data_IF_925810235962
#
_entry.id   IF_925810235962
#
_cell.length_a   1.000
_cell.length_b   1.000
_cell.length_c   1.000
_cell.angle_alpha   90.00
_cell.angle_beta   90.00
_cell.angle_gamma   90.00
#
_symmetry.space_group_name_H-M   'P 1'
#
loop_
_entity.id
_entity.type
_entity.pdbx_description
1 polymer ?
#
# COMPACT_ATOMS: atom_id res chain seq x y z
N UNK A 1 40.10 26.09 49.14
CA UNK A 1 40.29 25.08 47.81
C UNK A 1 39.74 23.76 46.98
N UNK A 2 38.64 23.53 48.48
CA UNK A 2 37.82 22.22 48.17
C UNK A 2 36.57 22.65 47.46
N UNK A 3 35.60 23.94 47.09
CA UNK A 3 34.96 24.38 46.67
C UNK A 3 34.94 24.47 44.86
N UNK A 4 36.11 24.60 44.61
CA UNK A 4 36.15 24.70 43.13
C UNK A 4 36.03 23.30 42.45
N UNK A 5 36.76 22.68 43.09
CA UNK A 5 37.03 20.80 42.34
C UNK A 5 35.61 20.11 42.38
N UNK A 6 34.29 20.71 42.91
CA UNK A 6 33.06 19.85 42.62
C UNK A 6 32.48 20.84 41.76
N UNK A 7 32.66 22.38 41.63
CA UNK A 7 32.40 22.55 40.33
C UNK A 7 32.57 22.31 39.12
N UNK A 8 33.65 21.95 39.31
CA UNK A 8 34.47 21.24 37.91
C UNK A 8 33.75 19.62 37.44
N UNK A 9 33.69 19.01 38.51
CA UNK A 9 32.85 17.26 38.01
C UNK A 9 32.00 17.77 38.27
N UNK A 10 30.76 19.09 38.21
CA UNK A 10 29.65 18.79 38.35
C UNK A 10 29.54 19.72 36.41
N UNK A 11 30.36 20.71 36.34
CA UNK A 11 30.43 21.11 34.49
C UNK A 11 30.78 19.98 33.91
N UNK A 12 31.78 19.14 33.96
CA UNK A 12 31.93 17.93 33.38
C UNK A 12 30.38 16.80 33.02
N UNK A 13 30.33 16.69 34.13
CA UNK A 13 28.74 15.67 34.10
C UNK A 13 27.66 16.69 33.66
N UNK A 14 27.96 17.50 33.36
CA UNK A 14 26.31 18.09 32.48
C UNK A 14 27.06 18.48 30.53
N UNK A 15 28.30 18.09 30.73
CA UNK A 15 28.89 18.23 28.71
C UNK A 15 28.71 16.62 28.78
N UNK A 16 28.54 15.62 29.38
CA UNK A 16 28.45 14.21 28.97
C UNK A 16 27.01 13.60 28.75
N UNK A 17 25.80 14.67 29.40
CA UNK A 17 24.64 14.39 29.33
C UNK A 17 24.02 14.95 28.06
N UNK A 18 24.92 15.95 27.40
CA UNK A 18 24.56 16.69 25.73
C UNK A 18 24.33 16.09 24.30
N UNK A 19 25.79 14.50 25.07
CA UNK A 19 26.07 13.78 23.73
C UNK A 19 24.74 12.89 23.69
N UNK A 20 23.83 12.75 24.17
CA UNK A 20 22.79 11.59 23.89
C UNK A 20 21.77 11.94 22.67
N UNK A 21 21.62 12.29 22.24
CA UNK A 21 21.16 12.64 20.82
C UNK A 21 21.44 11.46 19.90
N UNK A 22 21.09 10.09 19.90
CA UNK A 22 21.28 9.21 18.98
C UNK A 22 20.56 9.89 17.67
N UNK A 23 20.84 10.15 16.51
CA UNK A 23 20.78 10.25 15.24
C UNK A 23 19.37 9.04 15.09
N UNK A 24 18.31 9.67 14.76
CA UNK A 24 16.71 8.47 14.35
C UNK A 24 17.35 8.26 13.00
N UNK A 25 17.61 7.25 12.89
CA UNK A 25 17.88 6.34 11.74
C UNK A 25 16.67 6.39 10.95
N UNK A 26 16.08 7.17 10.06
CA UNK A 26 15.13 7.38 9.43
C UNK A 26 15.03 6.32 8.02
N UNK A 27 14.48 4.83 8.57
CA UNK A 27 14.48 4.12 7.54
C UNK A 27 14.07 4.70 6.19
N UNK A 28 14.68 4.32 5.08
CA UNK A 28 14.35 5.11 4.09
C UNK A 28 13.05 4.29 3.84
N UNK A 29 12.22 5.77 3.12
CA UNK A 29 10.82 4.88 2.55
C UNK A 29 10.88 3.90 1.36
N UNK A 30 10.11 2.84 1.18
CA UNK A 30 10.36 2.27 0.31
C UNK A 30 10.02 2.28 -1.25
N UNK A 31 11.29 2.98 -1.68
CA UNK A 31 10.70 3.64 -3.06
C UNK A 31 10.53 2.51 -4.29
N UNK A 32 9.19 2.47 -4.21
CA UNK A 32 8.74 1.25 -5.75
C UNK A 32 8.49 2.00 -6.47
N UNK A 33 9.07 1.35 -7.84
CA UNK A 33 9.64 1.58 -9.25
C UNK A 33 7.87 0.99 -10.40
N UNK A 34 7.45 2.04 -10.48
CA UNK A 34 5.64 1.39 -11.30
C UNK A 34 6.22 0.97 -12.48
N UNK A 35 7.34 1.34 -12.75
CA UNK A 35 7.95 1.16 -14.49
C UNK A 35 8.06 -0.11 -14.84
N UNK A 36 8.46 -1.29 -13.74
CA UNK A 36 8.39 -2.47 -13.87
C UNK A 36 6.62 -3.35 -13.19
N UNK A 37 5.51 -2.77 -13.66
CA UNK A 37 4.28 -3.55 -13.63
C UNK A 37 3.85 -3.19 -15.11
N UNK A 38 3.17 -3.87 -15.34
CA UNK A 38 2.07 -3.96 -16.78
C UNK A 38 1.41 -2.49 -17.47
N UNK A 39 2.00 -2.12 -18.42
CA UNK A 39 1.33 -1.38 -19.41
C UNK A 39 0.20 -1.75 -19.73
N UNK A 40 -0.78 -1.15 -19.65
CA UNK A 40 -2.13 -1.01 -20.51
C UNK A 40 -2.25 -0.26 -21.39
N UNK A 41 -2.83 -0.02 -22.79
CA UNK A 41 -3.11 0.59 -23.31
C UNK A 41 -4.46 0.52 -23.61
N UNK A 42 -5.93 1.00 -23.99
CA UNK A 42 -7.08 0.84 -24.42
C UNK A 42 -7.27 1.81 -25.60
N UNK A 43 -8.40 1.18 -26.36
CA UNK A 43 -8.64 2.01 -27.42
C UNK A 43 -9.51 2.69 -26.87
N UNK A 44 -9.52 4.14 -26.31
CA UNK A 44 -10.63 4.51 -25.96
C UNK A 44 -10.15 6.09 -25.65
N UNK A 45 -11.18 7.04 -26.43
CA UNK A 45 -11.07 8.42 -25.98
C UNK A 45 -10.95 9.15 -24.81
N UNK A 46 -11.12 8.38 -23.85
CA UNK A 46 -11.56 8.61 -21.95
C UNK A 46 -11.40 7.78 -21.52
N UNK A 47 -10.03 8.18 -20.69
CA UNK A 47 -10.03 6.92 -19.11
C UNK A 47 -10.70 8.06 -18.12
N UNK A 48 -11.68 7.61 -17.29
CA UNK A 48 -12.58 7.99 -16.09
C UNK A 48 -12.13 6.98 -14.71
N UNK A 49 -11.88 7.66 -13.78
CA UNK A 49 -11.56 6.70 -12.24
C UNK A 49 -12.09 7.15 -11.39
N UNK A 50 -12.69 6.53 -10.79
CA UNK A 50 -13.77 6.90 -9.85
C UNK A 50 -13.75 5.85 -8.37
N UNK A 51 -12.98 6.41 -7.60
CA UNK A 51 -13.06 6.40 -6.03
C UNK A 51 -14.17 5.81 -5.54
N UNK A 52 -14.89 4.56 -5.83
CA UNK A 52 -15.92 4.02 -4.73
C UNK A 52 -15.82 3.61 -3.14
N UNK A 53 -14.70 3.52 -2.73
CA UNK A 53 -14.23 2.46 -1.88
C UNK A 53 -14.15 4.21 -0.62
N UNK A 54 -14.79 3.96 0.80
CA UNK A 54 -14.84 4.50 1.71
C UNK A 54 -13.59 3.64 2.68
N UNK A 55 -12.92 4.79 3.32
CA UNK A 55 -12.30 3.76 4.16
C UNK A 55 -12.87 3.96 5.54
N UNK A 56 -12.86 2.58 5.92
CA UNK A 56 -13.57 2.47 7.49
C UNK A 56 -12.62 3.09 8.52
N UNK A 57 -13.24 3.39 9.47
CA UNK A 57 -13.08 4.04 10.41
C UNK A 57 -13.13 3.36 11.99
N UNK A 58 -13.50 2.16 12.08
CA UNK A 58 -13.45 0.53 12.57
C UNK A 58 -12.55 -0.19 12.56
N UNK A 59 -12.12 -0.80 13.81
CA UNK A 59 -11.30 -2.28 13.84
C UNK A 59 -11.85 -3.40 13.08
N UNK A 60 -11.07 -3.79 12.27
CA UNK A 60 -9.36 -4.30 11.94
C UNK A 60 -8.87 -3.30 11.21
N UNK A 61 -9.72 -2.25 10.56
CA UNK A 61 -9.13 -1.58 9.26
C UNK A 61 -8.06 -0.49 9.89
N UNK A 62 -6.93 0.00 9.62
CA UNK A 62 -6.08 0.59 9.59
C UNK A 62 -5.54 1.65 8.35
N UNK A 63 -6.41 1.97 7.03
CA UNK A 63 -6.17 2.36 6.23
C UNK A 63 -6.05 4.16 6.08
N UNK A 64 -7.28 4.17 7.10
CA UNK A 64 -7.69 5.25 7.40
C UNK A 64 -6.46 6.57 8.35
N UNK A 65 -6.11 5.70 8.92
CA UNK A 65 -4.67 6.29 9.54
C UNK A 65 -3.52 6.63 9.04
N UNK A 66 -3.25 5.88 7.78
CA UNK A 66 -2.12 5.74 6.95
C UNK A 66 -1.49 6.99 6.23
N UNK A 67 -0.74 7.52 6.02
CA UNK A 67 -0.03 8.60 5.41
C UNK A 67 0.22 8.26 3.98
N UNK A 68 0.36 7.09 3.44
CA UNK A 68 0.36 6.82 2.16
C UNK A 68 -0.72 5.11 2.67
N UNK A 69 -2.35 5.21 2.45
CA UNK A 69 -2.93 4.27 2.18
C UNK A 69 -3.20 3.64 0.71
N UNK A 70 -3.24 2.16 1.18
CA UNK A 70 -3.17 1.41 -0.25
C UNK A 70 -3.96 1.78 -1.67
N UNK A 71 -5.12 2.84 -1.41
CA UNK A 71 -5.60 3.46 -2.52
C UNK A 71 -4.91 4.63 -2.95
N UNK A 72 -3.76 5.13 -2.86
CA UNK A 72 -2.90 6.04 -3.44
C UNK A 72 -2.02 5.23 -4.44
N UNK A 73 -1.63 3.84 -3.87
CA UNK A 73 -0.69 2.75 -4.82
C UNK A 73 -1.18 2.64 -6.11
N UNK A 74 -2.92 2.26 -5.96
CA UNK A 74 -3.80 2.19 -7.42
C UNK A 74 -3.72 3.02 -8.17
N UNK A 75 -4.04 4.62 -7.22
CA UNK A 75 -4.29 5.63 -8.29
C UNK A 75 -2.94 5.88 -9.11
N UNK A 76 -2.16 5.98 -8.26
CA UNK A 76 -0.53 6.20 -8.77
C UNK A 76 -0.36 5.06 -9.84
N UNK A 77 -0.19 4.11 -9.96
CA UNK A 77 -0.40 2.61 -11.23
C UNK A 77 -1.00 2.89 -12.13
N UNK A 78 -2.49 3.38 -12.02
CA UNK A 78 -3.56 3.62 -12.82
C UNK A 78 -3.50 4.71 -13.46
N UNK A 79 -2.79 6.16 -13.23
CA UNK A 79 -2.19 7.09 -13.49
C UNK A 79 -1.13 7.12 -14.83
N UNK A 80 -0.33 6.04 -14.08
CA UNK A 80 1.27 5.74 -15.04
C UNK A 80 1.27 4.68 -15.97
N UNK A 81 0.26 3.62 -15.85
CA UNK A 81 0.60 2.51 -16.74
C UNK A 81 -0.42 2.09 -17.25
N UNK A 82 -1.62 2.63 -17.02
CA UNK A 82 -2.91 2.34 -17.68
C UNK A 82 -3.51 3.51 -18.55
N UNK A 83 -3.35 3.95 -19.95
CA UNK A 83 -3.46 4.85 -20.98
C UNK A 83 -4.50 4.28 -21.68
N UNK A 84 -5.27 5.57 -22.18
CA UNK A 84 -6.40 5.09 -23.40
C UNK A 84 -5.83 6.20 -24.72
N UNK A 85 -5.61 5.26 -25.95
CA UNK A 85 -5.29 6.01 -27.15
C UNK A 85 -6.79 5.72 -28.40
N UNK A 86 -7.60 6.80 -28.24
CA UNK A 86 -8.42 6.36 -29.41
C UNK A 86 -9.50 7.67 -29.93
N UNK A 87 -10.34 7.62 -30.69
CA UNK A 87 -11.68 8.91 -30.52
C UNK A 87 -12.95 8.26 -30.33
N UNK A 88 -13.37 6.94 -29.89
CA UNK A 88 -14.23 6.37 -29.98
C UNK A 88 -14.07 5.50 -28.46
N UNK A 89 -15.47 5.84 -27.59
CA UNK A 89 -15.33 4.82 -26.47
C UNK A 89 -15.03 5.37 -24.80
N UNK A 90 -15.39 5.12 -23.84
CA UNK A 90 -15.24 5.37 -22.53
C UNK A 90 -15.00 4.23 -21.72
N UNK A 91 -13.52 4.38 -21.26
CA UNK A 91 -13.14 3.41 -20.48
C UNK A 91 -13.43 3.81 -18.93
N UNK A 92 -13.61 3.30 -18.07
CA UNK A 92 -14.16 3.86 -16.64
C UNK A 92 -12.97 2.61 -15.77
N UNK A 93 -13.01 2.76 -14.95
CA UNK A 93 -11.96 2.34 -13.60
C UNK A 93 -12.88 2.48 -12.28
N UNK A 94 -13.33 1.82 -11.69
CA UNK A 94 -14.09 1.34 -9.84
C UNK A 94 -13.36 1.13 -8.99
N UNK A 95 -13.09 1.88 -8.30
CA UNK A 95 -12.23 1.36 -7.32
C UNK A 95 -13.01 1.08 -6.24
N UNK A 96 -13.66 -0.26 -5.65
CA UNK A 96 -14.60 -0.78 -5.46
C UNK A 96 -13.84 -0.96 -3.78
N UNK A 97 -12.72 -1.35 -3.46
CA UNK A 97 -11.98 -1.73 -1.87
C UNK A 97 -10.44 -1.72 -2.59
N UNK A 98 -9.82 -1.22 -1.28
CA UNK A 98 -8.34 -0.36 -1.59
C UNK A 98 -8.26 -0.67 -0.04
N UNK A 99 -8.27 -1.64 0.97
CA UNK A 99 -8.41 -2.12 2.20
C UNK A 99 -7.23 -2.25 2.79
N UNK A 100 -6.80 -2.02 4.10
CA UNK A 100 -5.72 -2.58 4.89
C UNK A 100 -6.31 -3.03 6.29
N UNK A 101 -5.91 -4.11 6.69
CA UNK A 101 -6.65 -4.69 7.59
C UNK A 101 -5.17 -5.19 8.82
N UNK A 102 -5.51 -4.82 10.07
CA UNK A 102 -4.22 -5.53 11.35
C UNK A 102 -5.07 -5.47 12.10
N UNK A 103 -5.10 -7.34 12.37
CA UNK A 103 -5.49 -8.19 13.57
C UNK A 103 -4.67 -9.23 14.48
N UNK A 104 -4.72 -9.34 15.61
CA UNK A 104 -4.15 -10.02 16.72
C UNK A 104 -4.61 -11.46 16.48
N UNK A 105 -4.09 -12.29 16.17
CA UNK A 105 -3.83 -13.60 15.94
C UNK A 105 -3.01 -14.78 16.82
N UNK A 106 -3.34 -15.81 17.44
CA UNK A 106 -2.70 -16.26 18.17
C UNK A 106 -1.30 -17.07 17.26
N UNK A 107 -0.03 -17.51 17.91
CA UNK A 107 0.61 -17.46 17.38
C UNK A 107 1.08 -19.14 17.29
N UNK A 108 0.76 -20.20 16.71
CA UNK A 108 0.75 -21.44 16.39
C UNK A 108 2.36 -22.12 16.75
N UNK A 109 3.25 -21.14 15.85
CA UNK A 109 5.05 -21.35 16.72
C UNK A 109 5.29 -21.47 17.79
N UNK A 110 4.64 -20.61 18.79
CA UNK A 110 4.94 -20.30 20.03
C UNK A 110 5.48 -21.66 20.78
N UNK A 111 6.67 -21.92 21.14
CA UNK A 111 7.16 -22.61 22.20
C UNK A 111 6.35 -21.92 23.76
N UNK A 112 6.30 -22.62 24.88
CA UNK A 112 6.18 -22.36 26.43
C UNK A 112 6.34 -21.48 26.83
N UNK A 113 7.66 -20.80 26.00
CA UNK A 113 7.96 -19.42 26.71
C UNK A 113 7.98 -18.07 25.67
N UNK A 114 7.77 -18.11 24.50
CA UNK A 114 7.64 -17.74 23.28
C UNK A 114 6.12 -16.48 23.19
N UNK A 115 6.36 -15.62 22.23
CA UNK A 115 5.18 -14.49 22.15
C UNK A 115 3.58 -15.56 22.30
N UNK A 116 3.20 -15.34 22.75
CA UNK A 116 1.10 -15.90 22.46
C UNK A 116 0.17 -15.81 21.26
N UNK A 117 0.50 -14.13 20.98
CA UNK A 117 0.32 -13.37 19.72
C UNK A 117 1.64 -12.61 18.84
N UNK A 118 0.55 -12.20 17.47
CA UNK A 118 1.55 -12.11 16.34
C UNK A 118 0.54 -10.65 16.02
N UNK A 119 0.82 -9.81 15.09
CA UNK A 119 -0.37 -9.13 13.81
C UNK A 119 0.11 -9.85 12.92
N UNK A 120 -1.36 -10.25 12.40
CA UNK A 120 -1.71 -10.80 10.82
C UNK A 120 -1.88 -8.91 10.19
N UNK A 121 -1.74 -8.63 9.04
CA UNK A 121 -2.16 -7.47 8.05
C UNK A 121 -2.34 -8.18 6.66
N UNK A 122 -3.90 -7.55 6.31
CA UNK A 122 -3.92 -8.29 5.26
C UNK A 122 -4.54 -6.81 4.02
N UNK A 123 -4.47 -6.85 3.28
CA UNK A 123 -4.77 -6.04 2.19
C UNK A 123 -5.68 -6.30 0.67
N UNK A 124 -6.63 -5.96 0.56
CA UNK A 124 -7.10 -6.15 -0.37
C UNK A 124 -7.27 -4.92 -1.95
N UNK A 125 -7.57 -5.30 -2.77
CA UNK A 125 -7.76 -4.54 -4.02
C UNK A 125 -8.91 -4.99 -4.55
N UNK A 126 -9.97 -4.60 -4.89
CA UNK A 126 -10.91 -4.95 -5.78
C UNK A 126 -11.44 -3.66 -6.52
N UNK A 127 -10.93 -3.80 -7.83
CA UNK A 127 -11.37 -3.31 -9.09
C UNK A 127 -12.37 -3.98 -10.34
N UNK A 128 -13.40 -2.57 -10.75
CA UNK A 128 -14.19 -2.74 -12.21
C UNK A 128 -13.14 -2.10 -12.84
N UNK A 129 -13.22 -2.46 -14.01
CA UNK A 129 -13.21 -2.17 -15.47
C UNK A 129 -14.01 -2.22 -16.14
N UNK A 130 -14.61 -1.00 -16.86
CA UNK A 130 -15.96 -1.00 -17.80
C UNK A 130 -15.37 -0.69 -19.04
N UNK A 131 -15.88 -1.18 -20.40
CA UNK A 131 -15.89 -0.07 -21.43
C UNK A 131 -17.02 0.04 -22.36
N UNK A 132 -17.41 1.43 -22.37
CA UNK A 132 -18.36 1.52 -22.72
C UNK A 132 -18.55 2.59 -24.34
N UNK A 133 -19.19 1.98 -25.01
CA UNK A 133 -19.44 2.90 -26.41
C UNK A 133 -20.11 3.84 -26.26
N UNK A 134 -20.00 4.91 -27.49
CA UNK A 134 -20.36 6.04 -27.84
C UNK A 134 -21.89 5.99 -27.48
N UNK A 135 -22.52 5.07 -27.51
CA UNK A 135 -23.94 4.88 -27.00
C UNK A 135 -24.10 4.74 -25.62
N UNK A 136 -23.06 4.40 -24.53
CA UNK A 136 -23.08 4.42 -22.85
C UNK A 136 -23.65 2.58 -22.84
N UNK A 137 -23.64 2.05 -23.71
CA UNK A 137 -23.39 0.65 -23.90
C UNK A 137 -22.72 -0.38 -23.36
N UNK A 138 -22.47 -0.87 -22.36
CA UNK A 138 -21.19 -1.81 -22.20
C UNK A 138 -20.65 -2.89 -23.16
N UNK A 139 -19.52 -2.77 -23.58
CA UNK A 139 -19.07 -3.87 -24.38
C UNK A 139 -17.79 -4.27 -24.33
N UNK A 140 -17.42 -4.23 -22.74
CA UNK A 140 -16.45 -4.80 -21.95
C UNK A 140 -16.47 -4.94 -20.76
N UNK A 141 -16.18 -5.77 -19.88
CA UNK A 141 -16.42 -5.45 -18.33
C UNK A 141 -15.24 -6.77 -17.77
N UNK A 142 -14.75 -6.23 -16.52
CA UNK A 142 -13.59 -7.10 -15.60
C UNK A 142 -14.19 -6.95 -14.66
N UNK A 143 -13.85 -6.94 -13.42
CA UNK A 143 -13.47 -7.41 -12.11
C UNK A 143 -12.44 -7.69 -11.39
N UNK A 144 -11.17 -7.53 -11.06
CA UNK A 144 -10.03 -7.88 -10.57
C UNK A 144 -10.62 -7.84 -9.09
N UNK A 145 -9.69 -8.62 -8.68
CA UNK A 145 -9.31 -8.77 -7.10
C UNK A 145 -7.87 -9.52 -6.96
N UNK A 146 -6.88 -9.00 -6.02
CA UNK A 146 -5.94 -9.45 -5.21
C UNK A 146 -5.86 -9.07 -3.96
N UNK A 147 -5.35 -10.04 -3.25
CA UNK A 147 -5.38 -10.08 -1.77
C UNK A 147 -3.83 -10.74 -1.55
N UNK A 148 -3.22 -10.09 -0.19
CA UNK A 148 -1.60 -10.49 0.26
C UNK A 148 -2.27 -10.54 1.74
N UNK A 149 -1.56 -11.37 2.86
CA UNK A 149 -1.17 -11.27 3.99
C UNK A 149 0.21 -11.27 4.67
N UNK A 150 0.24 -10.34 5.33
CA UNK A 150 1.67 -11.24 6.38
C UNK A 150 1.95 -10.87 7.86
N UNK A 151 2.42 -11.25 8.69
CA UNK A 151 2.37 -11.15 10.48
C UNK A 151 3.69 -10.49 9.96
N UNK A 152 3.33 -10.13 11.81
CA UNK A 152 4.64 -9.75 12.15
C UNK A 152 4.89 -9.46 14.01
N UNK A 153 6.13 -9.78 14.54
CA UNK A 153 5.47 -9.64 16.16
C UNK A 153 4.79 -8.35 16.49
N UNK A 154 4.46 -8.49 17.68
CA UNK A 154 3.84 -7.35 18.07
C UNK A 154 4.65 -6.10 18.60
N UNK A 155 6.14 -6.76 18.94
CA UNK A 155 7.32 -5.84 19.71
C UNK A 155 8.15 -5.52 18.50
N UNK A 156 7.82 -4.91 17.61
CA UNK A 156 8.34 -4.13 16.38
C UNK A 156 8.15 -2.79 16.41
N UNK A 157 9.46 -2.10 15.93
CA UNK A 157 9.45 -0.73 15.93
C UNK A 157 8.14 -0.58 15.13
N UNK A 158 7.64 0.73 15.21
CA UNK A 158 6.58 1.19 13.98
C UNK A 158 7.14 1.52 12.54
N UNK A 159 8.75 2.18 12.56
CA UNK A 159 8.70 1.80 11.29
C UNK A 159 9.59 0.56 10.74
N UNK A 160 9.58 -0.63 11.31
CA UNK A 160 9.35 -2.03 11.07
C UNK A 160 8.21 -1.78 10.75
N UNK A 161 7.31 -2.15 11.17
CA UNK A 161 5.78 -2.02 10.70
C UNK A 161 5.19 -1.53 9.87
N UNK A 162 5.50 -0.29 9.57
CA UNK A 162 5.53 0.46 8.12
C UNK A 162 6.32 -0.28 7.09
N UNK A 163 7.47 -0.21 7.03
CA UNK A 163 8.18 -1.15 5.87
C UNK A 163 7.74 -2.52 5.57
N UNK A 164 7.30 -3.35 6.34
CA UNK A 164 6.63 -4.94 6.28
C UNK A 164 5.18 -4.16 5.62
N UNK A 165 4.14 -3.39 6.02
CA UNK A 165 2.85 -2.79 5.38
C UNK A 165 3.30 -2.40 4.20
N UNK A 166 4.20 -1.58 3.93
CA UNK A 166 4.28 -0.98 2.51
C UNK A 166 4.89 -2.11 1.12
N UNK A 167 5.77 -2.83 1.66
CA UNK A 167 6.14 -4.44 0.95
C UNK A 167 5.11 -5.17 0.52
N UNK A 168 3.86 -5.36 1.77
CA UNK A 168 3.03 -6.05 1.27
C UNK A 168 1.82 -5.73 0.72
N UNK A 169 1.91 -4.40 0.75
CA UNK A 169 1.07 -3.17 -0.37
C UNK A 169 1.40 -3.49 -2.11
N UNK A 170 2.80 -3.21 -1.51
CA UNK A 170 3.14 -3.60 -2.86
C UNK A 170 3.38 -4.66 -3.87
N UNK A 171 3.03 -6.15 -3.13
CA UNK A 171 3.55 -7.17 -3.84
C UNK A 171 1.47 -7.48 -3.93
N UNK A 172 0.80 -6.67 -2.82
CA UNK A 172 -0.32 -6.83 -3.53
C UNK A 172 -0.73 -6.13 -4.60
N UNK A 173 -0.06 -4.90 -5.15
CA UNK A 173 -0.32 -4.37 -6.58
C UNK A 173 0.31 -4.89 -7.39
N UNK A 174 1.33 -5.66 -7.78
CA UNK A 174 1.99 -6.27 -8.29
C UNK A 174 1.15 -7.61 -8.69
N UNK A 175 0.79 -8.50 -7.66
CA UNK A 175 -0.10 -8.99 -7.75
C UNK A 175 -1.92 -8.91 -9.08
N UNK A 176 -1.88 -7.82 -8.32
CA UNK A 176 -3.56 -6.70 -9.00
C UNK A 176 -3.43 -6.68 -10.26
N UNK A 177 -2.05 -5.80 -10.83
CA UNK A 177 -1.41 -5.80 -11.58
C UNK A 177 -1.47 -6.58 -13.21
N UNK A 178 -0.66 -7.85 -12.28
CA UNK A 178 -0.61 -9.47 -13.16
C UNK A 178 -2.09 -9.55 -13.76
N UNK A 179 -2.59 -9.98 -12.66
CA UNK A 179 -4.45 -10.32 -12.67
C UNK A 179 -4.87 -9.37 -13.75
N UNK A 180 -5.09 -8.04 -13.73
CA UNK A 180 -5.65 -6.94 -14.32
C UNK A 180 -5.24 -7.22 -15.97
N UNK A 181 -3.89 -7.15 -16.36
CA UNK A 181 -3.06 -7.49 -17.52
C UNK A 181 -3.77 -8.85 -17.75
N UNK A 182 -3.81 -9.69 -17.27
CA UNK A 182 -4.63 -11.03 -17.78
C UNK A 182 -5.88 -11.17 -18.13
N UNK A 183 -6.67 -10.38 -17.36
CA UNK A 183 -8.18 -10.38 -17.35
C UNK A 183 -8.47 -9.87 -18.31
N UNK A 184 -7.87 -8.42 -18.84
CA UNK A 184 -8.20 -7.23 -19.52
C UNK A 184 -8.23 -8.00 -20.89
N UNK A 185 -6.71 -8.83 -21.36
CA UNK A 185 -6.46 -9.20 -22.35
C UNK A 185 -7.49 -10.37 -22.67
N UNK A 186 -8.43 -11.01 -21.80
CA UNK A 186 -9.34 -12.17 -22.31
C UNK A 186 -10.44 -11.32 -22.58
N UNK A 187 -10.95 -10.44 -21.66
CA UNK A 187 -12.60 -9.75 -21.95
C UNK A 187 -12.84 -8.70 -22.69
N UNK A 188 -11.37 -7.98 -23.17
CA UNK A 188 -11.49 -6.50 -23.72
C UNK A 188 -10.64 -6.60 -24.80
N UNK A 189 -10.12 -7.68 -25.29
CA UNK A 189 -8.56 -7.74 -26.02
C UNK A 189 -8.93 -7.47 -27.30
N UNK A 190 -10.33 -6.87 -27.92
CA UNK A 190 -10.29 -6.15 -29.52
C UNK A 190 -9.96 -4.94 -28.85
N UNK A 191 -9.72 -4.45 -27.95
CA UNK A 191 -9.75 -2.70 -27.66
C UNK A 191 -8.27 -2.89 -26.98
N UNK A 192 -7.99 -3.75 -26.95
CA UNK A 192 -6.04 -3.29 -26.81
C UNK A 192 -4.67 -3.04 -27.45
N UNK A 193 -4.03 -2.39 -27.29
CA UNK A 193 -3.44 -1.83 -28.22
C UNK A 193 -1.98 -2.15 -28.07
#
# INVERSE_FOLDING_TARGET
>A
MIATNKLKFFIFFIIFGLYSCQEIEVLDKVAFNYDQLPKIIISAEKKELKNLYESKLNEPYIDHSMINPPINFLNEWFNKNINTIGSENKFQINIIEASLKKSEIPNTDSKKYKKKFIFLYETNFLVEFILYDDSNFIIGNSVVEAKSTTTSSRYISLQESEKIIDILIINCLSDFADKTQELINVHMKKYIL
#
